data_IF_743658287241
#
_entry.id   IF_743658287241
#
_cell.length_a   1.000
_cell.length_b   1.000
_cell.length_c   1.000
_cell.angle_alpha   90.00
_cell.angle_beta   90.00
_cell.angle_gamma   90.00
#
_symmetry.space_group_name_H-M   'P 1'
#
loop_
_entity.id
_entity.type
_entity.pdbx_description
1 polymer ?
#
# COMPACT_ATOMS: atom_id res chain seq x y z
N UNK A 1 -23.56 2.01 -45.82
CA UNK A 1 -23.16 2.70 -44.24
C UNK A 1 -21.95 1.55 -43.99
N UNK A 2 -20.47 1.91 -44.48
CA UNK A 2 -19.64 0.52 -44.59
C UNK A 2 -18.63 1.45 -43.11
N UNK A 3 -18.46 0.08 -42.56
CA UNK A 3 -17.64 0.49 -40.75
C UNK A 3 -16.55 0.48 -40.94
N UNK A 4 -15.35 1.06 -40.12
CA UNK A 4 -14.60 1.44 -39.91
C UNK A 4 -13.27 0.19 -40.51
N UNK A 5 -11.70 0.90 -40.38
CA UNK A 5 -10.84 -0.17 -40.65
C UNK A 5 -9.44 0.64 -40.98
N UNK A 6 -9.13 1.02 -40.11
CA UNK A 6 -7.50 2.05 -40.63
C UNK A 6 -6.73 0.74 -40.52
N UNK A 7 -5.93 0.78 -41.57
CA UNK A 7 -4.54 -0.63 -42.12
C UNK A 7 -3.51 0.15 -41.71
N UNK A 8 -2.84 -0.35 -40.25
CA UNK A 8 -1.33 0.26 -39.56
C UNK A 8 -0.31 -0.74 -40.51
N UNK A 9 0.47 0.16 -41.23
CA UNK A 9 1.95 -0.81 -42.18
C UNK A 9 2.43 -1.42 -41.12
N UNK A 10 2.48 -1.96 -40.91
CA UNK A 10 3.87 -2.40 -40.01
C UNK A 10 4.39 -3.14 -41.29
N UNK A 11 5.42 -2.32 -40.68
CA UNK A 11 6.83 -2.56 -41.19
C UNK A 11 7.92 -3.77 -40.98
N UNK A 12 7.89 -4.74 -42.03
CA UNK A 12 8.87 -5.94 -41.84
C UNK A 12 9.99 -5.72 -40.82
N UNK A 13 9.66 -6.24 -39.28
CA UNK A 13 11.50 -6.58 -38.99
C UNK A 13 12.28 -7.87 -39.51
N UNK A 14 12.36 -7.53 -40.53
CA UNK A 14 13.36 -8.66 -40.97
C UNK A 14 14.53 -9.60 -39.29
N UNK A 15 13.87 -10.29 -39.41
CA UNK A 15 14.72 -10.79 -37.72
C UNK A 15 15.89 -11.75 -38.69
N UNK A 16 17.70 -11.02 -38.34
CA UNK A 16 18.90 -11.45 -38.71
C UNK A 16 19.03 -12.48 -37.49
N UNK A 17 19.88 -13.52 -37.77
CA UNK A 17 20.26 -14.34 -37.02
C UNK A 17 19.39 -15.91 -36.47
N UNK A 18 19.32 -16.80 -36.85
CA UNK A 18 18.81 -18.12 -36.77
C UNK A 18 20.09 -18.54 -35.90
N UNK A 19 21.05 -18.31 -35.38
CA UNK A 19 22.32 -18.80 -35.38
C UNK A 19 22.53 -18.94 -33.63
N UNK A 20 21.88 -18.20 -32.87
CA UNK A 20 21.54 -18.04 -31.46
C UNK A 20 21.07 -19.01 -30.39
N UNK A 21 20.27 -19.94 -31.09
CA UNK A 21 19.54 -21.05 -30.60
C UNK A 21 20.07 -22.37 -30.62
N UNK A 22 21.34 -22.79 -30.03
CA UNK A 22 21.75 -23.77 -29.85
C UNK A 22 22.93 -24.18 -28.27
N UNK A 23 22.09 -23.05 -27.58
CA UNK A 23 23.41 -23.48 -26.47
C UNK A 23 22.88 -23.47 -25.04
N UNK A 24 21.71 -22.86 -24.58
CA UNK A 24 21.17 -23.02 -23.21
C UNK A 24 20.43 -23.90 -22.35
N UNK A 25 20.54 -25.21 -22.15
CA UNK A 25 19.85 -25.85 -21.10
C UNK A 25 19.46 -24.83 -19.96
N UNK A 26 17.97 -24.40 -20.09
CA UNK A 26 17.34 -23.74 -19.36
C UNK A 26 16.76 -24.57 -18.08
N UNK A 27 17.32 -24.81 -16.78
CA UNK A 27 17.78 -24.14 -15.21
C UNK A 27 16.30 -23.55 -15.00
N UNK A 28 14.88 -23.84 -14.96
CA UNK A 28 14.45 -22.88 -14.54
C UNK A 28 14.80 -22.56 -13.12
N UNK A 29 15.57 -21.69 -12.99
CA UNK A 29 15.61 -21.10 -11.72
C UNK A 29 14.39 -20.03 -11.18
N UNK A 30 13.42 -20.09 -10.02
CA UNK A 30 12.43 -19.95 -9.39
C UNK A 30 12.40 -18.22 -9.76
N UNK A 31 11.14 -17.82 -9.78
CA UNK A 31 10.85 -16.06 -10.11
C UNK A 31 11.39 -15.45 -9.23
N UNK A 32 12.55 -14.33 -9.51
CA UNK A 32 13.13 -12.98 -9.57
C UNK A 32 11.89 -12.31 -9.30
N UNK A 33 11.03 -12.31 -8.49
CA UNK A 33 10.19 -11.10 -8.11
C UNK A 33 10.27 -10.01 -7.83
N UNK A 34 11.07 -9.19 -9.52
CA UNK A 34 11.36 -7.88 -9.84
C UNK A 34 9.79 -6.75 -8.92
N UNK A 35 9.78 -6.60 -7.34
CA UNK A 35 8.64 -5.73 -6.59
C UNK A 35 9.45 -5.00 -5.95
N UNK A 36 9.13 -3.64 -6.22
CA UNK A 36 9.80 -2.73 -5.10
C UNK A 36 9.09 -3.15 -4.23
N UNK A 37 10.19 -3.47 -2.84
CA UNK A 37 9.77 -3.71 -1.46
C UNK A 37 9.10 -2.38 -1.41
N UNK A 38 7.79 -2.63 -0.66
CA UNK A 38 6.81 -1.48 -0.21
C UNK A 38 7.42 -0.97 1.05
N UNK A 39 8.90 -0.14 1.18
CA UNK A 39 8.66 0.47 2.32
C UNK A 39 7.63 0.76 3.12
N UNK A 40 6.59 -0.16 4.38
CA UNK A 40 6.35 0.45 5.00
C UNK A 40 6.26 1.59 5.83
N UNK A 41 6.62 2.77 5.40
CA UNK A 41 7.23 4.22 5.84
C UNK A 41 6.71 3.48 7.51
N UNK A 42 7.88 3.74 8.32
CA UNK A 42 7.70 3.30 9.61
C UNK A 42 6.43 4.64 10.03
N UNK A 43 4.87 4.10 9.81
CA UNK A 43 4.35 4.74 11.01
C UNK A 43 4.51 4.89 11.97
N UNK A 44 5.38 5.88 12.40
CA UNK A 44 5.93 6.08 13.90
C UNK A 44 4.56 6.14 14.58
N UNK A 45 4.44 4.97 15.31
CA UNK A 45 3.49 4.98 16.43
C UNK A 45 3.95 5.65 17.83
N UNK A 46 3.31 7.06 17.71
CA UNK A 46 3.90 8.21 18.73
C UNK A 46 2.99 7.61 19.44
N UNK A 47 3.62 7.60 21.04
CA UNK A 47 3.23 7.36 22.18
C UNK A 47 2.89 8.85 22.62
N UNK A 48 1.98 9.23 23.38
CA UNK A 48 1.63 10.42 24.36
C UNK A 48 1.10 9.83 25.53
N UNK A 49 2.18 10.39 26.61
CA UNK A 49 1.62 10.20 27.97
C UNK A 49 1.10 11.37 28.84
N UNK A 50 0.09 11.15 29.45
CA UNK A 50 -0.97 11.99 30.12
C UNK A 50 -0.72 11.91 31.18
N UNK A 51 -0.87 12.79 32.44
CA UNK A 51 -0.81 12.32 33.58
C UNK A 51 -2.16 13.49 34.32
N UNK A 52 -3.10 12.22 34.98
CA UNK A 52 -4.53 12.87 35.86
C UNK A 52 -4.61 12.27 36.69
N UNK A 53 -5.59 13.17 37.36
CA UNK A 53 -5.62 12.29 38.64
C UNK A 53 -6.97 11.11 38.76
N UNK A 54 -7.30 10.28 39.66
CA UNK A 54 -8.06 9.39 39.55
C UNK A 54 -9.68 9.96 39.31
N UNK A 55 -10.07 11.28 40.26
CA UNK A 55 -11.47 11.90 39.32
C UNK A 55 -11.26 12.46 37.82
N UNK A 56 -10.66 12.81 37.58
CA UNK A 56 -10.21 13.08 35.93
C UNK A 56 -10.49 11.66 35.17
N UNK A 57 -10.27 11.16 35.57
CA UNK A 57 -9.85 9.69 34.80
C UNK A 57 -11.33 9.20 34.54
N UNK A 58 -12.26 9.02 35.61
CA UNK A 58 -13.71 8.65 35.82
C UNK A 58 -14.04 9.39 34.84
N UNK A 59 -14.16 10.73 35.18
CA UNK A 59 -14.75 11.54 34.39
C UNK A 59 -14.94 11.46 32.83
N UNK A 60 -13.48 11.63 32.79
CA UNK A 60 -12.89 10.98 31.01
C UNK A 60 -13.34 9.70 30.42
N UNK A 61 -13.49 8.74 31.29
CA UNK A 61 -14.50 7.51 30.90
C UNK A 61 -15.42 7.73 30.67
N UNK A 62 -16.67 8.00 31.84
CA UNK A 62 -17.63 8.92 31.31
C UNK A 62 -18.43 9.24 29.99
N UNK A 63 -17.58 10.39 30.03
CA UNK A 63 -17.53 11.64 28.50
C UNK A 63 -16.94 10.52 27.56
N UNK A 64 -16.50 9.28 27.57
CA UNK A 64 -15.69 8.60 26.17
C UNK A 64 -17.10 7.45 25.77
N UNK A 65 -17.60 6.58 27.22
CA UNK A 65 -18.72 6.09 26.59
C UNK A 65 -20.38 6.75 26.99
N UNK A 66 -20.31 8.13 26.70
CA UNK A 66 -21.52 8.80 26.39
C UNK A 66 -21.46 8.83 25.04
N UNK A 67 -20.21 8.67 24.55
CA UNK A 67 -19.74 8.72 22.54
C UNK A 67 -19.81 7.46 22.08
N UNK A 68 -19.76 6.44 23.16
CA UNK A 68 -19.92 4.90 22.35
C UNK A 68 -18.38 4.52 22.02
N UNK A 69 -17.56 4.95 22.73
CA UNK A 69 -15.98 5.25 21.72
C UNK A 69 -14.83 4.72 23.18
N UNK A 70 -13.45 3.87 22.74
CA UNK A 70 -13.00 3.53 23.81
C UNK A 70 -12.17 4.80 24.83
N UNK A 71 -11.82 5.03 25.69
CA UNK A 71 -11.13 5.98 26.03
C UNK A 71 -9.89 7.00 25.16
N UNK A 72 -9.02 5.61 24.56
CA UNK A 72 -7.95 6.08 23.34
C UNK A 72 -8.45 6.52 22.29
N UNK A 73 -9.78 5.97 22.02
CA UNK A 73 -10.21 6.58 20.54
C UNK A 73 -10.79 8.26 20.89
N UNK A 74 -11.72 8.40 21.69
CA UNK A 74 -12.35 9.44 22.32
C UNK A 74 -10.62 10.97 22.13
N UNK A 75 -9.94 10.28 23.17
CA UNK A 75 -8.61 11.15 22.61
C UNK A 75 -7.80 11.65 21.60
N UNK A 76 -7.85 10.74 20.27
CA UNK A 76 -7.69 10.66 19.42
C UNK A 76 -8.66 11.74 18.37
N UNK A 77 -10.01 11.42 18.83
CA UNK A 77 -10.57 12.11 17.78
C UNK A 77 -10.41 13.89 18.48
N UNK A 78 -10.67 13.96 19.63
CA UNK A 78 -10.34 15.08 20.67
C UNK A 78 -9.18 15.93 20.51
N UNK A 79 -8.20 15.07 20.26
CA UNK A 79 -6.76 15.61 20.05
C UNK A 79 -6.69 16.31 18.41
N UNK A 80 -6.96 15.34 17.24
CA UNK A 80 -6.83 15.29 16.08
C UNK A 80 -7.77 15.94 15.21
N UNK A 81 -8.80 16.06 15.47
CA UNK A 81 -10.31 16.68 15.13
C UNK A 81 -9.81 18.01 14.76
N UNK A 82 -9.30 19.34 14.16
CA UNK A 82 -9.43 19.38 13.41
C UNK A 82 -10.37 20.26 12.33
#
# INVERSE_FOLDING_TARGET
>A
MSVLGKKENFKDIKIANKEFISGAKGETSTEKKRGRTKMTSNKRDKIYAFHCTQKELDELKARAEARYLSLSEYFRVKLFSE
#
